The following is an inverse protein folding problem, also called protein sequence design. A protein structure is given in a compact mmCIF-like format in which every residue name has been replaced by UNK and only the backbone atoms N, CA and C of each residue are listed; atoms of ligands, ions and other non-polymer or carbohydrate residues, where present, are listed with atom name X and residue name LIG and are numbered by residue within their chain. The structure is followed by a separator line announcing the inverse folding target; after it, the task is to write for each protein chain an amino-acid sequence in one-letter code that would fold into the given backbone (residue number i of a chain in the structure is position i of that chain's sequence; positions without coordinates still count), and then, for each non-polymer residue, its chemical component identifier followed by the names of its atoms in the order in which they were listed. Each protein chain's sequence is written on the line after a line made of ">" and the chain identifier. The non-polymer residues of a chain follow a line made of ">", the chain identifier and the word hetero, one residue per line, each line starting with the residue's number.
data_IF_504231273186
#
_entry.id   IF_504231273186
#
_cell.length_a   1.000
_cell.length_b   1.000
_cell.length_c   1.000
_cell.angle_alpha   90.00
_cell.angle_beta   90.00
_cell.angle_gamma   90.00
#
_symmetry.space_group_name_H-M   'P 1'
#
loop_
_entity.id
_entity.type
_entity.pdbx_description
1 polymer ?
#
# COMPACT_ATOMS: atom_id res chain seq x y z
N UNK A 1 -41.02 -37.12 39.36
CA UNK A 1 -39.76 -35.96 39.91
C UNK A 1 -38.76 -36.09 38.79
N UNK A 2 -38.27 -37.30 38.87
CA UNK A 2 -36.83 -37.58 37.60
C UNK A 2 -36.88 -36.67 36.08
N UNK A 3 -37.96 -37.55 35.48
CA UNK A 3 -38.31 -36.52 34.41
C UNK A 3 -37.97 -35.43 34.20
N UNK A 4 -38.85 -34.41 35.43
CA UNK A 4 -38.85 -32.71 34.95
C UNK A 4 -37.25 -32.27 35.40
N UNK A 5 -36.56 -32.79 36.17
CA UNK A 5 -34.82 -32.49 36.62
C UNK A 5 -34.22 -32.87 35.23
N UNK A 6 -34.07 -33.78 34.26
CA UNK A 6 -33.52 -33.80 33.42
C UNK A 6 -34.28 -32.92 32.30
N UNK A 7 -35.26 -32.42 32.61
CA UNK A 7 -35.39 -31.60 31.17
C UNK A 7 -35.03 -29.89 31.82
N UNK A 8 -34.91 -29.30 32.52
CA UNK A 8 -34.09 -28.74 33.37
C UNK A 8 -32.82 -28.35 33.39
N UNK A 9 -31.93 -29.59 33.89
CA UNK A 9 -30.73 -29.74 33.14
C UNK A 9 -30.23 -29.22 31.48
N UNK A 10 -30.52 -30.20 30.57
CA UNK A 10 -30.74 -29.88 29.47
C UNK A 10 -31.07 -28.57 28.92
N UNK A 11 -31.62 -28.23 29.34
CA UNK A 11 -32.16 -26.51 29.19
C UNK A 11 -30.86 -25.53 29.80
N UNK A 12 -30.78 -26.00 31.19
CA UNK A 12 -29.35 -24.89 31.29
C UNK A 12 -27.98 -25.12 30.62
N UNK A 13 -27.82 -26.62 30.42
CA UNK A 13 -26.80 -26.61 29.40
C UNK A 13 -26.82 -25.91 27.99
N UNK A 14 -28.24 -26.02 27.01
CA UNK A 14 -28.27 -25.08 25.73
C UNK A 14 -28.17 -23.60 26.22
N UNK A 15 -28.54 -23.06 27.09
CA UNK A 15 -28.48 -21.83 27.22
C UNK A 15 -26.58 -21.01 27.85
N UNK A 16 -26.22 -21.92 28.69
CA UNK A 16 -24.96 -21.82 28.76
C UNK A 16 -23.58 -22.04 27.05
N UNK A 17 -24.09 -22.66 26.18
CA UNK A 17 -23.95 -23.41 24.61
C UNK A 17 -23.78 -21.69 24.06
N UNK A 18 -24.98 -21.28 24.03
CA UNK A 18 -25.68 -20.31 23.35
C UNK A 18 -24.64 -19.21 23.69
N UNK A 19 -24.54 -18.90 25.15
CA UNK A 19 -23.69 -17.80 25.71
C UNK A 19 -21.93 -17.54 25.34
N UNK A 20 -21.45 -18.90 24.66
CA UNK A 20 -20.34 -18.59 23.59
C UNK A 20 -20.08 -18.53 22.45
N UNK A 21 -21.48 -18.09 21.95
CA UNK A 21 -21.12 -17.04 20.49
C UNK A 21 -20.80 -16.28 20.40
N UNK A 22 -19.82 -15.91 21.21
CA UNK A 22 -19.07 -14.44 20.98
C UNK A 22 -19.09 -14.31 19.50
N UNK A 23 -20.01 -13.56 19.33
CA UNK A 23 -19.42 -12.35 17.78
C UNK A 23 -18.06 -12.30 17.56
N UNK A 24 -17.83 -13.09 16.43
CA UNK A 24 -16.26 -12.76 16.13
C UNK A 24 -16.64 -11.06 15.36
N UNK A 25 -16.63 -10.07 16.21
CA UNK A 25 -16.38 -8.86 16.11
C UNK A 25 -15.42 -8.46 15.24
N UNK A 26 -15.38 -7.82 13.58
CA UNK A 26 -14.32 -7.35 13.18
C UNK A 26 -14.18 -6.10 14.29
N UNK A 27 -12.68 -6.27 15.04
CA UNK A 27 -11.98 -5.70 15.78
C UNK A 27 -11.78 -4.14 15.41
N UNK A 28 -13.26 -3.42 15.76
CA UNK A 28 -13.53 -1.67 15.52
C UNK A 28 -11.80 -1.17 16.04
N UNK A 29 -10.98 -0.80 14.67
CA UNK A 29 -9.85 -0.02 15.02
C UNK A 29 -10.18 1.01 15.78
N UNK A 30 -9.42 1.15 16.65
CA UNK A 30 -9.00 2.59 17.91
C UNK A 30 -8.71 3.61 17.38
N UNK A 31 -8.83 4.48 17.71
CA UNK A 31 -8.42 6.10 17.30
C UNK A 31 -6.90 5.60 17.48
N UNK A 32 -6.44 4.84 18.54
CA UNK A 32 -5.05 5.30 18.61
C UNK A 32 -4.16 4.39 17.29
N UNK A 33 -4.62 2.96 17.30
CA UNK A 33 -4.37 2.27 15.58
C UNK A 33 -4.24 2.84 14.76
N UNK A 34 -5.70 4.13 14.22
CA UNK A 34 -5.65 4.78 13.00
C UNK A 34 -4.43 5.47 13.16
N UNK A 35 -3.97 6.31 14.27
CA UNK A 35 -3.34 7.23 14.45
C UNK A 35 -1.77 6.82 14.39
N UNK A 36 -1.27 5.91 14.68
CA UNK A 36 -0.53 5.03 14.81
C UNK A 36 0.34 4.41 13.02
N UNK A 37 -0.83 4.24 12.87
CA UNK A 37 -1.09 3.88 11.20
C UNK A 37 -0.78 4.27 10.23
N UNK A 38 -1.01 5.55 10.43
CA UNK A 38 -0.89 7.26 9.94
C UNK A 38 0.57 7.54 9.87
N UNK A 39 1.40 7.63 11.51
CA UNK A 39 2.47 7.69 11.29
C UNK A 39 3.67 6.92 10.73
N UNK A 40 3.07 5.34 10.47
CA UNK A 40 4.11 4.59 10.23
C UNK A 40 3.93 4.76 8.48
N UNK A 41 2.82 5.34 8.41
CA UNK A 41 2.49 5.08 6.20
C UNK A 41 3.80 6.60 6.43
N UNK A 42 3.23 7.83 7.48
CA UNK A 42 4.28 8.74 6.83
C UNK A 42 5.78 8.54 7.18
N UNK A 43 5.67 8.01 8.20
CA UNK A 43 7.30 7.57 7.60
C UNK A 43 7.78 6.89 6.72
N UNK A 44 7.16 6.26 6.32
CA UNK A 44 7.73 5.49 4.77
C UNK A 44 7.48 6.41 3.37
N UNK A 45 6.80 7.15 3.93
CA UNK A 45 6.37 8.21 2.97
C UNK A 45 7.75 9.10 2.90
N UNK A 46 8.04 9.66 3.73
CA UNK A 46 9.64 10.59 4.10
C UNK A 46 10.60 9.96 3.45
N UNK A 47 10.46 8.34 3.78
CA UNK A 47 11.60 7.59 2.74
C UNK A 47 11.66 7.58 1.42
N UNK A 48 10.37 7.85 0.92
CA UNK A 48 10.20 7.45 -0.58
C UNK A 48 10.51 8.76 -0.88
N UNK A 49 10.32 9.92 -0.39
CA UNK A 49 10.63 11.43 -0.66
C UNK A 49 11.61 11.46 -0.97
N UNK A 50 13.06 11.52 0.16
CA UNK A 50 14.38 11.59 0.36
C UNK A 50 15.13 10.45 -1.21
N UNK A 51 14.91 9.04 -1.25
CA UNK A 51 14.93 8.25 -2.12
C UNK A 51 14.47 8.99 -3.50
N UNK A 52 13.56 9.39 -3.90
CA UNK A 52 12.85 10.16 -5.11
C UNK A 52 13.33 11.25 -5.33
N UNK A 53 14.34 12.25 -4.28
CA UNK A 53 15.38 13.18 -4.53
C UNK A 53 16.63 13.13 -5.17
N UNK A 54 16.93 11.73 -4.55
CA UNK A 54 18.19 11.21 -4.61
C UNK A 54 18.78 10.63 -5.56
N UNK A 55 20.09 11.23 -6.18
CA UNK A 55 20.59 10.36 -6.89
C UNK A 55 21.25 8.14 -6.78
N UNK A 56 20.96 8.23 -5.30
CA UNK A 56 21.73 7.05 -4.85
C UNK A 56 20.82 5.61 -5.77
N UNK A 57 19.73 6.21 -6.46
CA UNK A 57 19.21 4.55 -7.26
C UNK A 57 19.81 4.11 -8.40
N UNK A 58 20.73 4.89 -8.85
CA UNK A 58 20.69 5.06 -10.58
C UNK A 58 22.99 4.93 -9.93
N UNK A 59 23.39 4.58 -11.25
CA UNK A 59 24.64 4.64 -11.63
C UNK A 59 25.38 5.75 -12.05
N UNK A 60 24.57 6.47 -12.52
CA UNK A 60 24.76 7.84 -13.33
C UNK A 60 24.39 8.83 -12.74
N UNK A 61 23.71 9.16 -10.97
CA UNK A 61 23.37 10.18 -10.15
C UNK A 61 22.36 11.43 -10.50
N UNK A 62 21.31 10.53 -11.53
CA UNK A 62 19.94 11.17 -11.87
C UNK A 62 18.82 10.57 -10.81
N UNK A 63 18.54 11.61 -10.25
CA UNK A 63 16.88 11.69 -9.55
C UNK A 63 15.74 11.59 -10.48
N UNK A 64 14.74 10.61 -9.94
CA UNK A 64 13.20 10.70 -10.39
C UNK A 64 12.29 12.11 -10.87
N UNK A 65 13.09 13.27 -9.50
CA UNK A 65 12.30 14.46 -9.30
C UNK A 65 12.96 15.37 -10.53
N UNK A 66 13.91 14.82 -11.28
CA UNK A 66 14.74 15.21 -12.51
C UNK A 66 13.71 15.96 -13.79
N UNK A 67 12.94 14.26 -13.70
CA UNK A 67 11.95 13.86 -14.99
C UNK A 67 10.60 14.23 -14.24
N UNK A 68 10.51 14.16 -13.22
CA UNK A 68 8.82 14.51 -12.18
C UNK A 68 8.92 15.00 -11.16
N UNK A 69 9.20 16.00 -11.32
CA UNK A 69 9.11 17.41 -10.23
C UNK A 69 8.07 16.99 -8.93
N UNK A 70 7.81 16.34 -7.93
CA UNK A 70 6.85 16.20 -7.03
C UNK A 70 6.36 15.01 -7.66
N UNK A 71 6.14 14.32 -8.33
CA UNK A 71 5.67 13.20 -9.00
C UNK A 71 4.98 13.26 -9.95
N UNK A 72 5.18 14.43 -10.52
CA UNK A 72 4.02 15.17 -11.68
C UNK A 72 4.41 13.90 -12.89
N UNK A 73 3.30 13.81 -13.64
CA UNK A 73 2.71 13.09 -14.50
C UNK A 73 2.78 11.57 -14.48
N UNK A 74 3.35 11.16 -13.15
CA UNK A 74 3.36 9.91 -12.95
C UNK A 74 2.30 8.84 -12.95
N UNK A 75 0.97 9.71 -12.43
CA UNK A 75 -0.50 9.20 -12.36
C UNK A 75 -0.19 7.58 -12.01
N UNK A 76 0.14 7.56 -10.59
CA UNK A 76 0.10 5.78 -9.91
C UNK A 76 -1.17 5.48 -9.97
N UNK A 77 -2.35 6.09 -9.82
CA UNK A 77 -3.54 5.32 -10.23
C UNK A 77 -4.74 4.89 -11.30
N UNK A 78 -3.49 4.88 -12.31
CA UNK A 78 -3.91 4.73 -13.56
C UNK A 78 -3.48 3.10 -14.00
N UNK A 79 -2.80 2.80 -12.86
CA UNK A 79 -1.87 1.27 -13.08
C UNK A 79 -2.80 0.33 -12.54
N UNK A 80 -2.66 -1.25 -13.09
CA UNK A 80 -2.20 -1.40 -14.07
C UNK A 80 -2.51 -0.49 -15.75
N UNK A 81 -1.58 -0.27 -16.73
CA UNK A 81 -1.68 0.29 -17.82
C UNK A 81 -0.47 -0.32 -19.00
N UNK A 82 -1.14 -0.05 -19.95
CA UNK A 82 0.00 0.40 -21.35
C UNK A 82 1.14 1.37 -21.87
N UNK A 83 2.23 0.72 -21.76
CA UNK A 83 3.57 1.57 -21.01
C UNK A 83 4.07 1.18 -22.71
N UNK A 84 4.12 2.98 -23.56
CA UNK A 84 4.71 2.68 -24.66
C UNK A 84 5.85 2.02 -24.89
N UNK A 85 6.92 2.78 -24.36
CA UNK A 85 8.23 2.37 -23.83
C UNK A 85 8.55 0.91 -23.79
N UNK A 86 7.64 0.29 -22.27
CA UNK A 86 8.27 -1.21 -22.82
C UNK A 86 6.92 -1.87 -23.48
N UNK A 87 6.25 -1.59 -23.97
CA UNK A 87 5.38 -2.23 -25.28
C UNK A 87 4.55 -3.02 -25.16
N UNK A 88 3.99 -3.20 -23.52
CA UNK A 88 3.17 -3.90 -22.40
C UNK A 88 2.41 -3.27 -21.31
N UNK A 89 1.30 -3.66 -21.12
CA UNK A 89 0.50 -3.72 -19.74
C UNK A 89 1.38 -4.13 -18.96
N UNK A 90 1.94 -2.85 -17.92
CA UNK A 90 2.68 -3.02 -16.42
C UNK A 90 1.74 -2.30 -15.33
N UNK A 91 2.79 -2.70 -14.27
CA UNK A 91 2.10 -2.44 -12.82
C UNK A 91 3.40 -1.07 -12.38
N UNK A 92 2.63 -0.41 -11.43
CA UNK A 92 3.82 0.45 -10.89
C UNK A 92 4.86 0.31 -10.61
N UNK A 93 5.14 -1.13 -10.08
CA UNK A 93 6.33 -1.39 -9.48
C UNK A 93 7.02 -1.94 -11.04
N UNK A 94 6.54 -2.82 -11.82
CA UNK A 94 7.38 -2.64 -12.73
C UNK A 94 7.81 -1.52 -13.43
N UNK A 95 7.26 -0.10 -13.64
CA UNK A 95 7.62 1.15 -14.28
C UNK A 95 8.54 1.38 -13.64
N UNK A 96 8.35 1.22 -11.94
CA UNK A 96 9.41 2.04 -11.32
C UNK A 96 11.05 1.37 -11.62
N UNK A 97 11.03 0.08 -11.39
CA UNK A 97 11.98 -0.78 -12.04
C UNK A 97 12.47 -0.40 -13.47
N UNK A 98 11.48 0.00 -14.51
CA UNK A 98 12.02 0.33 -15.99
C UNK A 98 13.21 1.86 -15.51
N UNK A 99 12.45 2.43 -15.25
CA UNK A 99 12.81 3.47 -14.60
C UNK A 99 14.61 3.86 -14.31
N UNK A 100 14.59 2.46 -12.89
CA UNK A 100 15.59 2.60 -12.30
C UNK A 100 16.37 1.71 -13.24
N UNK A 101 16.62 0.82 -14.12
CA UNK A 101 17.61 0.34 -14.98
C UNK A 101 17.61 1.38 -16.13
N UNK A 102 16.85 2.10 -16.75
CA UNK A 102 17.08 2.81 -18.15
C UNK A 102 17.57 3.77 -17.93
N UNK A 103 16.33 4.93 -17.16
CA UNK A 103 17.49 6.16 -16.98
C UNK A 103 17.95 6.96 -16.07
N UNK A 104 18.24 5.78 -15.12
CA UNK A 104 19.08 5.78 -13.37
C UNK A 104 20.41 5.00 -13.92
N UNK A 105 20.12 4.09 -14.38
CA UNK A 105 21.60 2.87 -14.66
C UNK A 105 21.83 2.35 -13.71
N UNK A 106 20.21 2.11 -13.01
CA UNK A 106 20.96 1.40 -11.66
C UNK A 106 20.32 -0.38 -11.72
N UNK A 107 20.01 -0.63 -10.73
CA UNK A 107 19.66 -2.18 -10.50
C UNK A 107 17.99 -2.42 -9.99
N UNK A 108 17.33 -3.00 -10.36
CA UNK A 108 15.95 -3.45 -9.93
C UNK A 108 15.83 -3.80 -8.54
N UNK A 109 14.72 -3.14 -7.58
CA UNK A 109 14.46 -3.64 -6.53
C UNK A 109 13.65 -4.77 -6.66
N UNK A 110 13.59 -4.96 -5.57
CA UNK A 110 12.24 -6.64 -5.46
C UNK A 110 11.14 -5.71 -5.05
N UNK A 111 9.79 -6.63 -5.13
CA UNK A 111 8.49 -5.87 -4.89
C UNK A 111 8.48 -5.62 -3.54
N UNK A 112 8.94 -6.35 -2.61
CA UNK A 112 9.25 -6.41 -1.00
C UNK A 112 10.29 -5.78 -0.50
N UNK A 113 11.44 -4.94 -1.13
CA UNK A 113 12.61 -4.04 -1.38
C UNK A 113 11.84 -2.79 0.02
N UNK A 114 12.24 -2.18 1.28
CA UNK A 114 12.03 -1.58 1.50
C UNK A 114 12.04 0.08 1.09
N UNK A 115 13.18 -0.20 -0.42
CA UNK A 115 13.21 1.22 -0.92
C UNK A 115 11.75 0.95 -1.82
N UNK A 116 11.52 0.29 -2.18
CA UNK A 116 10.88 0.03 -3.73
C UNK A 116 9.17 0.30 -3.08
N UNK A 117 9.07 -0.34 -1.62
CA UNK A 117 7.87 -0.08 -1.07
C UNK A 117 7.26 1.66 -0.80
N UNK A 118 8.86 2.39 -0.03
CA UNK A 118 9.11 3.85 -0.20
C UNK A 118 8.69 4.67 -1.18
N UNK A 119 8.91 4.47 -2.54
CA UNK A 119 8.72 5.06 -3.68
C UNK A 119 7.40 4.68 -4.34
N UNK A 120 6.88 4.04 -3.84
CA UNK A 120 5.53 3.84 -4.38
C UNK A 120 4.81 4.11 -3.14
N UNK A 121 5.01 4.48 -2.05
CA UNK A 121 4.03 5.04 -1.51
C UNK A 121 4.32 6.82 -1.41
N UNK A 122 5.89 7.03 -1.91
CA UNK A 122 5.50 8.47 -1.42
C UNK A 122 4.78 8.96 -3.09
N UNK A 123 5.15 8.57 -4.26
CA UNK A 123 4.67 8.69 -5.19
C UNK A 123 2.77 8.74 -5.21
N UNK A 124 2.50 7.46 -4.48
CA UNK A 124 0.95 7.16 -4.60
C UNK A 124 0.38 8.69 -3.70
N UNK A 125 1.10 8.99 -1.90
CA UNK A 125 1.05 10.06 -1.47
C UNK A 125 0.68 11.61 -2.35
N UNK A 126 1.98 11.99 -2.74
CA UNK A 126 1.96 13.09 -3.65
C UNK A 126 0.92 13.28 -4.70
N UNK A 127 0.63 12.19 -5.79
CA UNK A 127 -0.40 12.10 -6.31
C UNK A 127 -2.25 12.22 -6.10
N UNK A 128 -2.14 11.69 -4.61
CA UNK A 128 -3.91 11.42 -4.50
C UNK A 128 -4.48 12.69 -4.27
N UNK A 129 -5.94 12.87 -4.71
CA UNK A 129 -6.65 13.76 -5.45
C UNK A 129 -6.41 14.96 -6.34
N UNK A 130 -4.95 14.42 -7.12
CA UNK A 130 -4.51 15.22 -7.85
C UNK A 130 -5.56 14.70 -9.50
N UNK A 131 -6.60 16.25 -9.96
CA UNK A 131 -7.15 15.15 -11.11
C UNK A 131 -6.77 14.89 -12.10
N UNK A 132 -7.08 13.61 -12.64
CA UNK A 132 -6.78 12.81 -14.05
C UNK A 132 -7.25 13.73 -15.36
N UNK A 133 -5.88 14.73 -16.06
CA UNK A 133 -5.66 15.48 -17.23
C UNK A 133 -5.64 14.67 -18.30
N UNK A 134 -6.63 13.54 -19.08
CA UNK A 134 -6.00 12.89 -20.10
C UNK A 134 -5.30 13.93 -21.29
N UNK A 135 -4.26 13.44 -21.83
CA UNK A 135 -3.62 14.10 -23.13
C UNK A 135 -2.52 15.46 -22.75
N UNK A 136 -2.39 15.36 -21.59
CA UNK A 136 -1.54 16.19 -20.51
C UNK A 136 -0.19 15.51 -19.94
N UNK A 137 1.02 15.33 -21.02
CA UNK A 137 2.38 15.33 -20.17
C UNK A 137 3.66 15.68 -20.47
#
# INVERSE_FOLDING_TARGET
>A
MKKIQCMFLIAAIAVVALSWLTTAGSDEFTKEDLKRWEQEFISVVNEGDKLFHSGTLGGNSVSCDQCHPNASNTHPETYPKFQKQIGKVVTLFEMLNWCIQNPLEGKTLAADDPKMIALQAYITYERRGVKLDPGKH
#
